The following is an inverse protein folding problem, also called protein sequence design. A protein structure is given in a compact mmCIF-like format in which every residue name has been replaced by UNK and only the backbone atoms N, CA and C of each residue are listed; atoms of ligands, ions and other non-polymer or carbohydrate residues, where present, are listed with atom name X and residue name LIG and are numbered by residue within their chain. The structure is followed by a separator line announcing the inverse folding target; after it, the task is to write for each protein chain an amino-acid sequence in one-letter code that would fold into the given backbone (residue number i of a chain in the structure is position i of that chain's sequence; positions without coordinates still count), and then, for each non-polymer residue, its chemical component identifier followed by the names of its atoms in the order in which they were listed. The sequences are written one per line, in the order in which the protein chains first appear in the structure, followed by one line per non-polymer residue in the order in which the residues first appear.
data_IF_148120502073
#
_entry.id   IF_148120502073
#
_cell.length_a   1.000
_cell.length_b   1.000
_cell.length_c   1.000
_cell.angle_alpha   90.00
_cell.angle_beta   90.00
_cell.angle_gamma   90.00
#
_symmetry.space_group_name_H-M   'P 1'
#
loop_
_entity.id
_entity.type
_entity.pdbx_description
1 polymer ?
#
# COMPACT_ATOMS: atom_id res chain seq x y z
N UNK A 1 -6.73 13.23 12.62
CA UNK A 1 -8.05 14.44 12.08
C UNK A 1 -7.77 14.48 10.57
N UNK A 2 -8.80 14.82 9.92
CA UNK A 2 -8.80 14.14 8.27
C UNK A 2 -8.65 16.22 8.24
N UNK A 3 -7.29 16.33 6.99
CA UNK A 3 -6.98 17.38 6.66
C UNK A 3 -5.26 17.89 7.25
N UNK A 4 -4.77 16.89 8.65
CA UNK A 4 -3.37 17.39 8.92
C UNK A 4 -2.74 16.70 7.89
N UNK A 5 -1.34 17.91 8.35
CA UNK A 5 0.10 17.29 7.71
C UNK A 5 0.87 17.32 8.47
N UNK A 6 1.81 16.21 7.64
CA UNK A 6 3.13 15.82 8.88
C UNK A 6 4.34 15.42 7.95
N UNK A 7 5.53 16.75 8.47
CA UNK A 7 6.48 16.38 7.59
C UNK A 7 7.71 15.27 8.34
N UNK A 8 8.26 14.45 7.09
CA UNK A 8 9.23 13.30 8.08
C UNK A 8 10.65 13.60 7.08
N UNK A 9 11.83 13.45 7.80
CA UNK A 9 12.89 13.43 6.99
C UNK A 9 13.39 11.80 6.98
N UNK A 10 13.32 11.42 5.96
CA UNK A 10 13.82 10.13 6.08
C UNK A 10 15.67 9.52 5.96
N UNK A 11 15.92 9.18 6.78
CA UNK A 11 17.48 8.92 6.87
C UNK A 11 18.34 8.16 5.85
N UNK A 12 19.51 8.53 5.33
CA UNK A 12 20.07 8.03 4.23
C UNK A 12 19.84 6.53 3.93
N UNK A 13 19.36 6.19 3.09
CA UNK A 13 19.45 4.85 2.45
C UNK A 13 18.51 4.14 3.14
N UNK A 14 17.29 4.78 3.96
CA UNK A 14 16.28 4.26 4.44
C UNK A 14 15.47 3.44 3.40
N UNK A 15 14.89 2.24 3.52
CA UNK A 15 13.55 1.54 2.86
C UNK A 15 12.44 1.39 4.04
N UNK A 16 11.41 1.13 3.54
CA UNK A 16 10.17 1.11 4.60
C UNK A 16 9.06 1.65 3.59
N UNK A 17 8.13 1.75 4.33
CA UNK A 17 6.30 2.10 3.94
C UNK A 17 5.77 2.87 4.58
N UNK A 18 4.57 3.22 4.43
CA UNK A 18 3.53 4.25 4.93
C UNK A 18 2.29 3.57 4.79
N UNK A 19 1.35 3.34 5.42
CA UNK A 19 0.02 3.33 5.21
C UNK A 19 -0.92 3.91 6.05
N UNK A 20 -2.18 4.04 5.81
CA UNK A 20 -3.13 4.49 6.81
C UNK A 20 -4.13 3.31 7.79
N UNK A 21 -4.08 3.44 8.61
CA UNK A 21 -5.04 2.99 9.62
C UNK A 21 -6.50 3.21 9.76
N UNK A 22 -7.52 2.23 9.65
CA UNK A 22 -9.24 2.92 9.75
C UNK A 22 -9.31 2.09 10.97
N UNK A 23 -10.54 2.55 11.33
CA UNK A 23 -11.40 2.24 12.49
C UNK A 23 -11.08 2.52 13.92
N UNK A 24 -9.93 3.01 13.61
CA UNK A 24 -9.37 2.71 15.53
C UNK A 24 -9.93 3.25 16.83
N UNK A 25 -9.74 2.57 17.44
CA UNK A 25 -10.32 2.90 18.65
C UNK A 25 -9.19 2.65 19.93
N UNK A 26 -8.63 3.63 20.63
CA UNK A 26 -7.40 3.58 21.64
C UNK A 26 -8.01 4.67 22.60
N UNK A 27 -8.12 3.93 24.15
CA UNK A 27 -7.85 4.27 24.90
C UNK A 27 -7.27 5.62 25.42
N UNK A 28 -8.10 6.77 25.52
CA UNK A 28 -7.53 7.68 26.31
C UNK A 28 -6.22 8.31 27.16
N UNK A 29 -6.73 7.56 28.22
CA UNK A 29 -6.16 7.25 29.63
C UNK A 29 -4.52 6.19 29.54
N UNK A 30 -4.88 5.10 28.78
CA UNK A 30 -3.76 3.91 28.84
C UNK A 30 -3.14 4.33 27.55
N UNK A 31 -3.80 4.27 25.92
CA UNK A 31 -3.38 4.58 24.87
C UNK A 31 -3.35 3.20 23.92
N UNK A 32 -3.97 1.91 25.06
CA UNK A 32 -4.20 1.14 24.08
C UNK A 32 -5.17 0.79 23.36
N UNK A 33 -5.30 -0.19 22.58
CA UNK A 33 -6.19 -0.17 21.46
C UNK A 33 -5.94 -0.70 20.14
N UNK A 34 -6.85 -0.89 18.91
CA UNK A 34 -6.47 -1.53 18.01
C UNK A 34 -7.32 -0.78 16.35
N UNK A 35 -7.05 -1.25 15.24
CA UNK A 35 -7.41 -1.01 14.15
C UNK A 35 -8.25 -1.57 13.50
N UNK A 36 -9.36 -1.15 12.60
CA UNK A 36 -10.34 -2.14 11.81
C UNK A 36 -9.13 -2.96 10.90
N UNK A 37 -8.60 -2.06 9.92
CA UNK A 37 -7.62 -2.45 9.07
C UNK A 37 -5.74 -1.24 9.21
N UNK A 38 -5.39 -1.97 8.78
CA UNK A 38 -3.93 -2.03 8.47
C UNK A 38 -3.36 -1.97 10.19
N UNK A 39 -3.81 -2.22 11.24
CA UNK A 39 -3.19 -2.91 12.42
C UNK A 39 -1.48 -3.15 12.26
N UNK A 40 -0.90 -2.51 13.23
CA UNK A 40 -0.12 -3.36 13.87
C UNK A 40 0.29 -3.92 14.39
N UNK A 41 -0.28 -4.44 15.21
CA UNK A 41 -0.60 -5.40 16.68
C UNK A 41 0.05 -5.21 17.67
N UNK A 42 0.12 -3.75 18.07
CA UNK A 42 1.19 -3.41 19.08
C UNK A 42 0.68 -2.89 20.09
N UNK A 43 -0.77 -3.02 19.86
CA UNK A 43 -2.17 -2.38 20.87
C UNK A 43 -1.75 -1.22 21.47
N UNK A 44 -1.29 -0.14 20.78
CA UNK A 44 -1.13 1.10 20.80
C UNK A 44 -0.89 2.53 19.59
N UNK A 45 -1.02 3.40 20.09
CA UNK A 45 -0.73 4.29 18.65
C UNK A 45 0.31 3.70 18.20
N UNK A 46 1.61 3.58 18.42
CA UNK A 46 2.64 3.81 17.60
C UNK A 46 2.71 2.14 17.51
N UNK A 47 3.10 2.32 16.66
CA UNK A 47 3.54 0.40 15.68
C UNK A 47 4.94 0.15 15.98
N UNK A 48 5.52 1.20 16.61
CA UNK A 48 7.63 0.30 17.04
C UNK A 48 8.71 -0.52 16.14
N UNK A 49 8.32 0.04 14.87
CA UNK A 49 8.82 -1.20 13.90
C UNK A 49 7.60 -2.13 13.54
N UNK A 50 7.03 -2.34 13.94
CA UNK A 50 5.93 -3.30 13.94
C UNK A 50 5.39 -3.15 12.14
N UNK A 51 5.23 -4.10 11.01
CA UNK A 51 4.51 -3.81 9.63
C UNK A 51 2.76 -3.83 10.25
N UNK A 52 2.20 -3.56 9.02
CA UNK A 52 0.88 -3.60 9.45
C UNK A 52 0.44 -4.91 8.76
N UNK A 53 -1.06 -5.04 9.64
CA UNK A 53 -1.68 -6.77 8.99
C UNK A 53 -2.67 -6.33 7.56
N UNK A 54 -2.93 -7.15 7.32
CA UNK A 54 -3.22 -6.64 5.51
C UNK A 54 -4.71 -7.14 5.99
N UNK A 55 -5.63 -6.64 5.40
CA UNK A 55 -5.41 -5.44 4.29
C UNK A 55 -5.03 -4.37 4.31
N UNK A 56 -4.16 -3.66 3.83
CA UNK A 56 -3.48 -2.25 3.47
C UNK A 56 -2.86 -1.82 2.35
N UNK A 57 -3.66 -0.76 1.92
CA UNK A 57 -2.51 -0.22 0.64
C UNK A 57 -1.68 0.46 1.69
N UNK A 58 -0.18 0.19 0.78
CA UNK A 58 1.36 0.93 0.81
C UNK A 58 1.70 1.70 0.29
N UNK A 59 2.36 2.50 0.46
CA UNK A 59 3.38 3.21 -0.14
C UNK A 59 4.53 3.04 0.25
N UNK A 60 5.72 2.17 -0.84
CA UNK A 60 6.47 1.52 -0.26
C UNK A 60 7.78 2.68 -0.79
N UNK A 61 9.04 2.49 -0.18
CA UNK A 61 10.04 3.54 -0.56
C UNK A 61 11.82 3.22 -0.12
N UNK A 62 12.05 3.26 -1.38
CA UNK A 62 13.50 3.37 -1.09
C UNK A 62 14.53 4.60 -1.37
N UNK A 63 14.93 4.97 -0.42
CA UNK A 63 15.50 6.13 -0.86
C UNK A 63 16.86 6.37 -0.79
N UNK A 64 17.32 7.40 -1.35
CA UNK A 64 19.15 7.64 -1.32
C UNK A 64 20.18 6.36 -1.37
N UNK A 65 19.73 5.57 -2.61
CA UNK A 65 19.88 4.49 -3.36
C UNK A 65 21.24 5.72 -4.64
N UNK A 66 22.35 5.07 -4.61
CA UNK A 66 23.63 5.58 -5.14
C UNK A 66 23.22 6.57 -6.52
N UNK A 67 22.35 6.13 -7.40
CA UNK A 67 22.16 7.01 -8.23
C UNK A 67 20.22 8.18 -8.44
N UNK A 68 19.36 6.77 -7.38
CA UNK A 68 18.10 7.50 -7.80
C UNK A 68 17.30 6.83 -6.17
N UNK A 69 15.92 7.34 -5.96
CA UNK A 69 15.09 6.55 -5.56
C UNK A 69 13.71 5.69 -6.22
N UNK A 70 13.92 4.63 -5.24
CA UNK A 70 12.08 3.94 -5.58
C UNK A 70 10.88 3.90 -5.18
N UNK A 71 9.99 4.19 -5.50
CA UNK A 71 8.97 3.93 -5.20
C UNK A 71 7.60 3.55 -5.61
N UNK A 72 6.56 3.37 -5.00
CA UNK A 72 5.60 2.68 -5.47
C UNK A 72 4.43 2.41 -4.52
N UNK A 73 2.68 2.11 -5.32
CA UNK A 73 1.81 1.70 -3.98
C UNK A 73 1.40 0.43 -4.57
N UNK A 74 1.44 -0.14 -3.46
CA UNK A 74 0.99 -1.82 -3.36
C UNK A 74 -0.09 -1.74 -2.86
N UNK A 75 -0.65 -2.95 -3.77
CA UNK A 75 -2.27 -3.95 -2.83
C UNK A 75 -1.84 -5.51 -3.36
N UNK A 76 -0.37 -5.54 -3.09
CA UNK A 76 -0.55 -6.88 -2.43
C UNK A 76 -0.25 -7.54 -1.20
N UNK A 77 -0.63 -6.67 -0.25
CA UNK A 77 -1.39 -6.93 1.28
C UNK A 77 -2.71 -6.52 0.81
N UNK A 78 -3.46 -6.46 0.18
CA UNK A 78 -5.10 -5.96 -0.56
C UNK A 78 -4.89 -3.97 -0.51
N UNK A 79 -6.17 -4.05 -0.14
CA UNK A 79 -6.54 -2.58 -0.11
C UNK A 79 -7.40 -2.35 1.14
N UNK A 80 -7.60 -1.21 1.72
CA UNK A 80 -8.25 -0.80 2.58
C UNK A 80 -8.55 1.54 2.62
N UNK A 81 -7.52 1.84 1.60
CA UNK A 81 -8.12 3.24 1.95
C UNK A 81 -7.39 3.72 0.51
N UNK A 82 -7.62 4.52 -0.32
CA UNK A 82 -6.90 5.59 -1.64
C UNK A 82 -5.45 5.95 -0.92
N UNK A 83 -4.87 6.12 -1.41
CA UNK A 83 -3.06 7.25 -1.10
C UNK A 83 -2.77 6.69 -2.63
N UNK A 84 -1.84 7.96 -2.49
CA UNK A 84 -1.30 8.49 -3.65
C UNK A 84 0.21 8.94 -3.18
N UNK A 85 1.09 8.79 -3.86
CA UNK A 85 2.49 9.90 -4.19
C UNK A 85 2.79 10.40 -5.41
N UNK A 86 2.89 11.55 -4.88
CA UNK A 86 3.48 12.91 -5.58
C UNK A 86 4.34 13.37 -4.97
N UNK A 87 5.35 13.09 -6.17
CA UNK A 87 7.43 13.73 -6.18
C UNK A 87 7.15 14.82 -6.84
N UNK A 88 8.20 15.72 -5.90
CA UNK A 88 8.34 17.38 -6.15
C UNK A 88 9.57 17.44 -6.10
N UNK A 89 10.11 18.24 -7.14
CA UNK A 89 12.09 19.07 -7.27
C UNK A 89 12.87 18.23 -7.80
N UNK A 90 11.91 16.75 -8.05
CA UNK A 90 13.34 15.87 -8.09
C UNK A 90 13.59 15.88 -9.99
N UNK A 91 14.52 15.21 -10.52
CA UNK A 91 14.82 14.60 -11.64
C UNK A 91 14.51 13.61 -12.40
N UNK A 92 14.36 12.99 -13.55
CA UNK A 92 13.89 11.63 -14.00
C UNK A 92 12.39 11.32 -14.71
N UNK A 93 12.44 10.09 -14.47
CA UNK A 93 10.61 9.78 -14.73
C UNK A 93 9.83 10.01 -13.36
N UNK A 94 10.01 11.07 -12.50
CA UNK A 94 9.19 11.58 -11.24
C UNK A 94 7.57 11.32 -11.55
N UNK A 95 7.28 9.87 -11.55
CA UNK A 95 5.63 10.22 -11.93
C UNK A 95 4.66 10.27 -10.39
N UNK A 96 3.64 10.93 -10.31
CA UNK A 96 2.02 10.22 -9.25
C UNK A 96 1.83 9.64 -10.01
N UNK A 97 1.83 8.43 -8.59
CA UNK A 97 1.55 6.95 -8.98
C UNK A 97 0.46 6.52 -7.45
N UNK A 98 -0.96 5.85 -7.90
CA UNK A 98 -1.15 5.85 -6.81
C UNK A 98 -2.51 4.82 -7.63
N UNK A 99 -3.50 4.80 -5.87
CA UNK A 99 -4.60 4.22 -6.37
C UNK A 99 -6.01 5.03 -5.70
N UNK A 100 -6.50 5.92 -6.33
CA UNK A 100 -7.68 6.59 -5.63
C UNK A 100 -9.24 6.48 -6.32
N UNK A 101 -9.63 5.09 -6.73
CA UNK A 101 -10.33 4.50 -6.89
C UNK A 101 -10.81 3.22 -5.60
N UNK A 102 -12.19 3.84 -5.23
CA UNK A 102 -12.26 3.23 -3.94
C UNK A 102 -12.41 1.70 -4.10
N UNK A 103 -11.75 1.05 -3.66
CA UNK A 103 -11.98 -0.47 -4.68
C UNK A 103 -12.79 -1.01 -3.38
N UNK A 104 -12.89 -0.94 -2.04
CA UNK A 104 -13.67 -1.49 -1.55
C UNK A 104 -15.34 -1.68 -1.87
N UNK A 105 -15.89 -0.92 -2.54
CA UNK A 105 -16.94 -0.60 -3.83
C UNK A 105 -17.38 -1.93 -4.77
N UNK A 106 -16.21 -2.36 -4.92
CA UNK A 106 -16.05 -3.35 -6.13
C UNK A 106 -15.09 -4.34 -5.98
N UNK A 107 -15.40 -4.99 -4.51
CA UNK A 107 -14.46 -5.91 -3.74
C UNK A 107 -14.93 -7.08 -3.93
N UNK A 108 -14.59 -8.36 -4.44
CA UNK A 108 -15.31 -9.39 -4.42
C UNK A 108 -15.83 -10.24 -2.92
N UNK A 109 -17.01 -10.56 -2.71
CA UNK A 109 -17.46 -11.12 -1.72
C UNK A 109 -16.62 -11.88 -0.97
N UNK A 110 -15.63 -13.29 -1.60
CA UNK A 110 -14.71 -13.75 -1.14
C UNK A 110 -13.46 -13.04 -0.05
N UNK A 111 -13.18 -11.87 -1.26
CA UNK A 111 -12.12 -11.22 -0.62
C UNK A 111 -12.23 -9.66 0.24
N UNK A 112 -13.85 -9.89 0.77
CA UNK A 112 -14.12 -8.64 1.41
C UNK A 112 -14.23 -8.87 2.89
N UNK A 113 -13.69 -7.98 3.45
CA UNK A 113 -13.92 -7.71 5.29
C UNK A 113 -14.64 -7.15 5.53
N UNK A 114 -15.00 -8.14 6.63
CA UNK A 114 -16.29 -7.71 7.54
C UNK A 114 -17.33 -7.06 6.46
N UNK A 115 -18.03 -5.80 6.89
CA UNK A 115 -18.76 -5.29 6.51
C UNK A 115 -18.58 -4.16 5.22
N UNK A 116 -17.22 -4.53 4.35
CA UNK A 116 -16.68 -3.94 3.52
C UNK A 116 -15.97 -2.77 3.30
N UNK A 117 -15.53 -2.67 4.94
CA UNK A 117 -13.87 -1.88 5.14
C UNK A 117 -13.13 -1.82 4.70
N UNK A 118 -12.52 -2.90 3.59
CA UNK A 118 -11.18 -3.62 3.42
C UNK A 118 -11.13 -4.35 2.25
N UNK A 119 -10.47 -4.76 1.49
CA UNK A 119 -10.66 -5.78 0.21
C UNK A 119 -9.34 -6.53 0.25
N UNK A 120 -9.30 -7.89 0.46
CA UNK A 120 -7.84 -8.58 0.81
C UNK A 120 -7.52 -8.58 -0.32
N UNK A 121 -6.09 -9.18 -0.49
CA UNK A 121 -5.88 -9.99 -1.49
C UNK A 121 -6.04 -11.38 -1.79
N UNK A 122 -6.13 -11.67 -2.83
CA UNK A 122 -6.11 -13.02 -3.22
C UNK A 122 -5.41 -14.25 -2.30
N UNK A 123 -3.95 -13.44 -2.17
CA UNK A 123 -2.92 -14.51 -1.46
C UNK A 123 -3.76 -14.39 -0.05
N UNK A 124 -3.54 -12.88 0.81
CA UNK A 124 -4.32 -13.74 2.15
C UNK A 124 -5.99 -14.04 2.20
N UNK A 125 -6.86 -13.89 1.42
CA UNK A 125 -7.89 -14.28 1.62
C UNK A 125 -7.90 -15.98 1.21
N UNK A 126 -7.58 -16.24 -0.11
CA UNK A 126 -7.72 -17.93 -0.12
C UNK A 126 -6.40 -18.62 -0.08
N UNK A 127 -5.24 -18.04 -0.05
CA UNK A 127 -4.13 -18.94 0.84
C UNK A 127 -3.17 -19.85 -0.26
N UNK A 128 -4.08 -20.09 -1.56
CA UNK A 128 -3.20 -20.53 -2.07
C UNK A 128 -1.52 -19.86 -2.81
N UNK A 129 -0.88 -21.14 -3.37
CA UNK A 129 0.50 -20.99 -3.78
C UNK A 129 0.25 -19.30 -5.02
N UNK A 130 -0.19 -20.30 -5.99
CA UNK A 130 -0.52 -19.49 -7.05
C UNK A 130 -0.80 -18.34 -6.86
N UNK A 131 -1.69 -17.67 -5.79
CA UNK A 131 -1.96 -16.22 -5.41
C UNK A 131 -1.05 -15.42 -4.80
N UNK A 132 -0.43 -16.32 -3.84
CA UNK A 132 0.73 -15.74 -3.11
C UNK A 132 2.20 -15.98 -3.72
N UNK A 133 2.21 -16.19 -4.91
CA UNK A 133 3.47 -16.58 -5.82
C UNK A 133 4.50 -17.38 -5.05
N UNK A 134 3.97 -18.43 -4.18
CA UNK A 134 5.01 -19.35 -3.63
C UNK A 134 5.13 -20.65 -3.95
N UNK A 135 6.60 -21.85 -3.61
CA UNK A 135 6.39 -22.93 -4.01
C UNK A 135 6.35 -23.00 -5.53
N UNK A 136 5.89 -23.77 -6.70
CA UNK A 136 6.33 -23.88 -7.53
C UNK A 136 5.78 -22.36 -8.49
N UNK A 137 5.02 -21.69 -8.14
CA UNK A 137 4.99 -19.94 -8.47
C UNK A 137 5.51 -18.94 -7.87
N UNK A 138 6.86 -19.63 -7.24
CA UNK A 138 8.06 -18.28 -6.55
C UNK A 138 8.33 -17.63 -7.17
N UNK A 139 8.44 -17.45 -8.92
CA UNK A 139 8.97 -16.98 -10.12
C UNK A 139 8.59 -15.64 -10.82
N UNK A 140 8.87 -14.65 -11.34
CA UNK A 140 8.26 -13.87 -12.52
C UNK A 140 7.42 -14.57 -13.72
N UNK A 141 8.11 -16.10 -14.23
CA UNK A 141 7.58 -16.68 -15.16
C UNK A 141 6.58 -17.69 -14.56
N UNK A 142 6.49 -17.99 -13.45
CA UNK A 142 5.64 -19.35 -12.85
C UNK A 142 4.84 -18.35 -11.96
N UNK A 143 4.62 -17.22 -11.66
CA UNK A 143 3.42 -16.38 -10.92
C UNK A 143 2.92 -15.73 -12.20
N UNK A 144 1.82 -15.63 -12.39
CA UNK A 144 0.80 -14.78 -13.18
C UNK A 144 -0.10 -13.86 -12.73
N UNK A 145 -0.46 -12.95 -13.52
CA UNK A 145 -1.76 -11.67 -12.41
C UNK A 145 -3.07 -13.42 -12.84
N UNK A 146 -3.46 -13.01 -11.63
CA UNK A 146 -5.12 -13.67 -11.09
C UNK A 146 -6.14 -13.06 -11.71
N UNK A 147 -7.73 -13.07 -11.94
CA UNK A 147 -8.63 -12.66 -12.13
C UNK A 147 -8.53 -11.11 -11.17
N UNK A 148 -8.41 -11.76 -9.53
CA UNK A 148 -8.41 -11.09 -8.76
C UNK A 148 -7.31 -9.48 -8.96
N UNK A 149 -5.79 -9.92 -9.06
CA UNK A 149 -4.66 -8.82 -9.47
C UNK A 149 -5.62 -8.27 -10.75
N UNK A 150 -5.86 -8.30 -11.63
CA UNK A 150 -6.67 -8.16 -13.06
C UNK A 150 -7.37 -7.22 -12.98
N UNK A 151 -8.46 -7.42 -12.01
CA UNK A 151 -9.04 -6.44 -11.25
C UNK A 151 -8.82 -5.16 -10.62
N UNK A 152 -7.92 -5.25 -9.47
CA UNK A 152 -7.11 -4.44 -9.11
C UNK A 152 -6.42 -3.81 -9.83
N UNK A 153 -5.87 -3.84 -10.73
CA UNK A 153 -4.64 -3.62 -11.87
C UNK A 153 -5.81 -2.45 -12.74
N UNK A 154 -7.09 -3.20 -12.90
CA UNK A 154 -7.73 -2.00 -13.86
C UNK A 154 -8.35 -0.70 -12.97
N UNK A 155 -8.22 -0.90 -12.06
CA UNK A 155 -8.86 0.17 -10.86
C UNK A 155 -7.65 1.15 -10.40
N UNK A 156 -6.24 0.76 -10.49
CA UNK A 156 -5.38 1.44 -9.91
C UNK A 156 -3.97 0.77 -11.30
N UNK A 157 -3.92 1.12 -12.58
CA UNK A 157 -3.20 0.49 -13.30
C UNK A 157 -1.63 1.06 -13.05
N UNK A 158 -1.66 2.14 -11.99
CA UNK A 158 0.34 2.19 -11.71
C UNK A 158 0.57 1.60 -10.08
N UNK A 159 -0.41 1.08 -9.50
CA UNK A 159 -0.33 0.18 -8.08
C UNK A 159 0.15 -1.21 -8.39
N UNK A 160 1.02 -1.97 -7.36
CA UNK A 160 1.19 -3.14 -7.91
C UNK A 160 -0.08 -3.61 -7.09
N UNK A 161 -0.41 -4.87 -8.20
CA UNK A 161 -1.22 -6.07 -8.33
C UNK A 161 -1.32 -7.35 -7.83
N UNK A 162 -0.05 -7.78 -8.00
CA UNK A 162 0.55 -8.99 -7.62
C UNK A 162 1.82 -9.26 -7.17
N UNK A 163 2.85 -9.74 -6.43
CA UNK A 163 3.75 -9.86 -6.35
C UNK A 163 5.12 -9.17 -7.27
N UNK A 164 4.71 -9.78 -8.39
CA UNK A 164 5.66 -9.59 -9.90
C UNK A 164 5.39 -8.85 -11.14
N UNK A 165 4.72 -7.76 -10.18
CA UNK A 165 4.07 -6.58 -11.76
C UNK A 165 5.05 -5.76 -11.68
N UNK A 166 6.31 -5.68 -11.52
CA UNK A 166 7.11 -4.72 -11.27
C UNK A 166 7.63 -3.74 -12.85
N UNK A 167 6.94 -4.11 -13.69
CA UNK A 167 7.14 -3.44 -15.06
C UNK A 167 6.16 -2.51 -15.55
N UNK A 168 5.32 -2.50 -14.31
CA UNK A 168 3.97 -1.24 -14.36
C UNK A 168 3.94 -0.80 -13.37
N UNK A 169 4.29 -0.82 -12.18
CA UNK A 169 4.24 -0.74 -10.81
C UNK A 169 5.33 -0.11 -10.14
N UNK A 170 6.85 -0.21 -10.83
CA UNK A 170 8.11 0.52 -9.99
C UNK A 170 8.34 2.01 -10.62
N UNK A 171 8.56 2.97 -9.94
CA UNK A 171 8.94 4.05 -10.37
C UNK A 171 9.99 4.27 -9.43
N UNK A 172 10.53 5.65 -10.23
CA UNK A 172 12.36 5.88 -10.00
C UNK A 172 12.27 7.77 -10.08
N UNK A 173 12.83 8.30 -9.15
CA UNK A 173 12.97 9.68 -9.29
C UNK A 173 14.34 10.00 -8.45
N UNK A 174 15.13 10.90 -8.74
CA UNK A 174 16.35 11.21 -8.03
C UNK A 174 16.33 12.95 -7.73
N UNK A 175 16.29 12.89 -6.29
CA UNK A 175 16.33 14.12 -4.84
C UNK A 175 14.87 14.66 -5.34
N UNK A 176 14.14 13.97 -5.36
CA UNK A 176 12.91 14.60 -4.78
C UNK A 176 12.79 14.70 -3.64
N UNK A 177 11.24 15.41 -3.18
CA UNK A 177 10.46 15.25 -2.35
C UNK A 177 9.15 14.61 -2.65
N UNK A 178 8.36 14.00 -1.31
CA UNK A 178 7.27 13.28 -1.53
C UNK A 178 6.59 13.55 -0.58
N UNK A 179 4.97 13.85 -1.29
CA UNK A 179 3.88 13.72 -0.91
C UNK A 179 3.37 12.49 -0.98
N UNK A 180 3.00 11.83 0.18
CA UNK A 180 2.10 11.10 0.31
C UNK A 180 0.12 11.17 0.92
N UNK A 181 -0.74 10.78 -0.03
CA UNK A 181 -2.32 11.89 0.67
C UNK A 181 -2.93 10.76 0.61
N UNK A 182 -3.35 10.40 1.78
CA UNK A 182 -4.38 9.40 2.01
C UNK A 182 -5.93 9.88 1.82
N UNK A 183 -6.40 9.16 1.11
CA UNK A 183 -7.75 9.79 0.68
C UNK A 183 -8.00 11.08 0.18
N UNK A 184 -7.54 11.23 -1.02
CA UNK A 184 -7.31 12.38 -1.85
C UNK A 184 -8.84 12.30 -2.25
N UNK A 185 -9.17 13.70 -2.38
CA UNK A 185 -9.96 14.20 -3.20
C UNK A 185 -10.40 13.86 -4.25
N UNK A 186 -11.72 13.29 -4.92
CA UNK A 186 -11.60 13.12 -5.94
C UNK A 186 -12.15 14.00 -7.47
N UNK A 187 -11.18 15.02 -6.94
CA UNK A 187 -10.91 16.26 -7.53
C UNK A 187 -9.68 16.15 -8.85
N UNK A 188 -9.26 15.28 -8.62
CA UNK A 188 -7.74 15.14 -9.62
C UNK A 188 -7.95 14.96 -10.92
#
# INVERSE_FOLDING_TARGET
MSGGSRILQAPPNWSGRFWGRTGCTFDPNTGQGSCITGDCGSNQVECNGGGQKPPATLAEFTVGSVTQDFYDVSLVDGYNLPLIIDPSGGSGNCLSVGCVTDLNRQCPNELRVGDGSACNSACDALGSDEYCCRGAYGSPNTCKPSIYSEMFKAACPRAYSYAYDDATSTFTCTSADYTITFCPSSTR
#
